data_IF_138972816116
#
_entry.id   IF_138972816116
#
_cell.length_a   1.000
_cell.length_b   1.000
_cell.length_c   1.000
_cell.angle_alpha   90.00
_cell.angle_beta   90.00
_cell.angle_gamma   90.00
#
_symmetry.space_group_name_H-M   'P 1'
#
loop_
_entity.id
_entity.type
_entity.pdbx_description
1 polymer ?
#
# COMPACT_ATOMS: atom_id res chain seq x y z
N UNK A 1 -7.87 24.84 23.88
CA UNK A 1 -7.10 24.35 22.53
C UNK A 1 -7.65 23.38 22.22
N UNK A 2 -8.80 22.81 22.29
CA UNK A 2 -8.84 21.18 21.89
C UNK A 2 -9.48 20.79 20.20
N UNK A 3 -9.59 22.78 19.81
CA UNK A 3 -10.16 22.27 18.06
C UNK A 3 -8.77 22.57 17.40
N UNK A 4 -8.14 22.88 17.56
CA UNK A 4 -6.86 22.55 16.45
C UNK A 4 -5.98 21.19 16.50
N UNK A 5 -6.37 20.50 17.91
CA UNK A 5 -6.04 19.32 17.84
C UNK A 5 -6.90 18.20 17.24
N UNK A 6 -7.49 18.14 16.86
CA UNK A 6 -8.67 17.30 16.10
C UNK A 6 -8.52 17.96 14.30
N UNK A 7 -7.90 19.22 14.43
CA UNK A 7 -7.88 19.51 12.52
C UNK A 7 -6.61 19.08 12.23
N UNK A 8 -5.37 19.11 13.08
CA UNK A 8 -4.40 18.26 12.78
C UNK A 8 -4.27 16.50 12.91
N UNK A 9 -5.31 15.73 14.03
CA UNK A 9 -5.68 14.72 13.73
C UNK A 9 -6.06 14.68 12.21
N UNK A 10 -7.14 15.57 11.56
CA UNK A 10 -7.60 14.82 10.55
C UNK A 10 -6.36 15.40 8.77
N UNK A 11 -5.43 16.50 9.74
CA UNK A 11 -4.68 16.92 8.65
C UNK A 11 -3.66 15.51 8.03
N UNK A 12 -3.50 15.11 9.29
CA UNK A 12 -2.13 14.14 9.24
C UNK A 12 -3.10 12.67 8.33
N UNK A 13 -4.58 12.22 9.20
CA UNK A 13 -5.00 11.04 8.47
C UNK A 13 -4.98 11.40 6.54
N UNK A 14 -5.74 12.67 6.42
CA UNK A 14 -6.23 13.09 4.88
C UNK A 14 -4.75 12.90 4.24
N UNK A 15 -3.46 13.29 4.52
CA UNK A 15 -1.73 13.08 3.91
C UNK A 15 -1.66 11.79 3.78
N UNK A 16 -1.60 11.31 4.78
CA UNK A 16 -1.56 9.40 5.01
C UNK A 16 -2.58 8.62 4.01
N UNK A 17 -3.57 8.93 3.78
CA UNK A 17 -5.03 8.37 2.74
C UNK A 17 -4.71 9.23 1.27
N UNK A 18 -3.63 10.09 1.22
CA UNK A 18 -3.02 10.78 -0.17
C UNK A 18 -1.90 9.82 -0.60
N UNK A 19 -1.23 9.33 0.65
CA UNK A 19 0.49 8.98 0.39
C UNK A 19 0.14 7.53 -0.19
N UNK A 20 -1.12 7.11 0.14
CA UNK A 20 -1.58 5.42 0.26
C UNK A 20 -2.14 5.24 -1.12
N UNK A 21 -3.18 6.06 -1.57
CA UNK A 21 -3.57 5.74 -2.64
C UNK A 21 -2.56 6.32 -3.91
N UNK A 22 -1.97 7.63 -3.55
CA UNK A 22 -1.08 7.91 -4.71
C UNK A 22 0.23 6.70 -5.07
N UNK A 23 0.70 6.14 -4.35
CA UNK A 23 1.06 5.03 -3.70
C UNK A 23 0.86 3.91 -4.79
N UNK A 24 -0.22 3.64 -4.17
CA UNK A 24 -1.34 2.63 -5.16
C UNK A 24 -1.14 2.54 -6.75
N UNK A 25 -1.80 4.04 -6.96
CA UNK A 25 -1.91 4.13 -8.59
C UNK A 25 -0.60 4.28 -9.16
N UNK A 26 0.59 4.57 -8.78
CA UNK A 26 1.99 5.18 -9.01
C UNK A 26 2.58 2.75 -9.33
N UNK A 27 2.02 2.57 -8.13
CA UNK A 27 2.28 0.71 -8.29
C UNK A 27 1.86 0.19 -9.22
N UNK A 28 0.24 0.45 -9.72
CA UNK A 28 -0.18 0.12 -10.75
C UNK A 28 0.07 0.57 -12.17
N UNK A 29 0.72 1.81 -11.79
CA UNK A 29 1.44 2.13 -13.44
C UNK A 29 2.46 2.05 -13.53
N UNK A 30 3.61 1.07 -12.39
CA UNK A 30 4.17 0.76 -12.60
C UNK A 30 4.33 -0.73 -13.03
N UNK A 31 3.44 -1.28 -12.56
CA UNK A 31 2.99 -2.98 -13.43
C UNK A 31 2.59 -3.04 -15.15
N UNK A 32 2.61 -2.07 -16.12
CA UNK A 32 2.36 -2.36 -17.01
C UNK A 32 3.79 -3.44 -17.51
N UNK A 33 4.24 -4.02 -16.96
CA UNK A 33 5.57 -4.94 -17.72
C UNK A 33 5.80 -5.95 -17.52
N UNK A 34 5.09 -6.58 -17.34
CA UNK A 34 4.39 -8.68 -17.02
C UNK A 34 5.77 -9.02 -17.75
N UNK A 35 6.56 -8.79 -18.55
CA UNK A 35 7.88 -9.87 -19.01
C UNK A 35 8.81 -9.89 -18.60
N UNK A 36 9.74 -9.17 -17.78
CA UNK A 36 10.87 -9.14 -17.32
C UNK A 36 11.33 -8.79 -15.98
N UNK A 37 10.46 -8.98 -14.85
CA UNK A 37 10.61 -8.34 -13.45
C UNK A 37 11.69 -9.45 -12.54
N UNK A 38 13.13 -8.85 -12.51
CA UNK A 38 13.48 -9.93 -11.55
C UNK A 38 13.07 -9.70 -10.33
N UNK A 39 12.29 -10.87 -10.02
CA UNK A 39 11.31 -11.03 -8.75
C UNK A 39 10.18 -11.36 -8.37
N UNK A 40 9.62 -11.62 -9.99
CA UNK A 40 8.01 -12.00 -10.28
C UNK A 40 8.43 -13.71 -10.59
N UNK A 41 7.74 -14.12 -9.39
CA UNK A 41 7.64 -15.91 -9.71
C UNK A 41 6.60 -16.05 -10.75
N UNK A 42 7.18 -16.20 -11.86
CA UNK A 42 5.64 -16.97 -12.87
C UNK A 42 5.80 -18.14 -13.07
N UNK A 43 5.01 -18.99 -12.55
CA UNK A 43 4.81 -20.23 -12.59
C UNK A 43 4.04 -20.73 -14.06
N UNK A 44 4.73 -21.09 -14.58
CA UNK A 44 4.12 -21.83 -16.12
C UNK A 44 3.85 -23.05 -16.29
N UNK A 45 2.65 -23.87 -15.75
CA UNK A 45 2.66 -25.49 -15.98
C UNK A 45 1.59 -25.59 -16.90
N UNK A 46 1.68 -26.46 -17.57
CA UNK A 46 0.64 -27.16 -18.93
C UNK A 46 -0.75 -26.45 -18.52
N UNK A 47 -1.30 -25.75 -18.96
CA UNK A 47 -3.14 -25.22 -17.91
C UNK A 47 -3.28 -24.48 -17.23
N UNK A 48 -1.95 -24.14 -16.02
CA UNK A 48 -2.29 -22.64 -15.17
C UNK A 48 -0.94 -21.65 -15.19
N UNK A 49 -1.07 -20.46 -15.14
CA UNK A 49 0.16 -19.20 -15.26
C UNK A 49 -0.82 -18.60 -13.93
N UNK A 50 0.38 -18.84 -13.17
CA UNK A 50 0.81 -18.24 -11.61
C UNK A 50 1.60 -16.88 -11.21
N UNK A 51 0.90 -16.00 -11.04
CA UNK A 51 1.78 -14.79 -11.31
C UNK A 51 1.74 -14.11 -9.89
N UNK A 52 2.97 -14.38 -9.48
CA UNK A 52 2.92 -13.88 -7.83
C UNK A 52 3.70 -12.78 -7.85
N UNK A 53 3.68 -11.22 -7.69
CA UNK A 53 4.44 -9.81 -7.85
C UNK A 53 4.70 -10.10 -5.92
N UNK A 54 5.61 -10.45 -5.76
CA UNK A 54 6.02 -10.70 -4.58
C UNK A 54 6.82 -9.13 -3.74
N UNK A 55 7.34 -8.20 -4.84
CA UNK A 55 7.78 -6.81 -4.26
C UNK A 55 6.26 -6.09 -4.49
N UNK A 56 5.38 -6.53 -4.93
CA UNK A 56 3.78 -6.12 -4.47
C UNK A 56 2.69 -6.16 -3.20
N UNK A 57 3.09 -7.65 -3.39
CA UNK A 57 2.39 -8.33 -1.94
C UNK A 57 3.10 -7.83 -0.59
N UNK A 58 4.45 -7.84 -0.61
CA UNK A 58 5.22 -6.91 0.48
C UNK A 58 5.36 -5.40 0.57
N UNK A 59 5.01 -4.59 -0.32
CA UNK A 59 4.68 -3.15 -0.54
C UNK A 59 3.14 -3.08 -0.13
N UNK A 60 1.94 -3.77 -0.27
CA UNK A 60 1.24 -3.45 -0.20
C UNK A 60 1.00 -3.76 1.83
N UNK A 61 1.44 -4.84 2.34
CA UNK A 61 1.66 -5.49 3.32
C UNK A 61 2.23 -4.07 4.44
N UNK A 62 3.16 -3.59 3.83
CA UNK A 62 3.63 -2.47 4.71
C UNK A 62 2.87 -1.50 4.66
N UNK A 63 2.41 -0.83 3.66
CA UNK A 63 1.47 -0.10 3.15
C UNK A 63 0.02 -0.55 4.44
N UNK A 64 -0.48 -1.39 4.38
CA UNK A 64 -1.64 -1.63 5.07
C UNK A 64 -1.11 -1.92 6.95
N UNK A 65 0.44 -2.07 7.31
CA UNK A 65 1.04 -2.04 8.62
C UNK A 65 1.14 -1.06 9.19
N UNK A 66 1.45 0.04 8.34
CA UNK A 66 1.58 1.51 8.70
C UNK A 66 0.20 2.18 8.63
N UNK A 67 -0.67 1.92 7.90
CA UNK A 67 -2.13 2.52 7.90
C UNK A 67 -2.83 1.69 9.42
N UNK A 68 -3.07 0.53 9.51
CA UNK A 68 -3.77 -0.10 10.65
C UNK A 68 -3.19 0.96 11.57
N UNK A 69 -1.55 0.82 11.69
CA UNK A 69 -0.61 1.36 13.15
C UNK A 69 -0.86 3.00 13.75
N UNK A 70 -1.04 3.73 12.33
CA UNK A 70 -1.71 4.91 12.90
C UNK A 70 -2.80 4.69 13.06
N UNK A 71 -3.89 4.01 12.61
CA UNK A 71 -5.51 4.41 12.99
C UNK A 71 -5.53 3.94 14.34
N UNK A 72 -4.94 2.57 14.96
CA UNK A 72 -5.31 1.96 16.03
C UNK A 72 -3.87 2.97 17.34
N UNK A 73 -3.09 3.66 16.76
CA UNK A 73 -2.40 4.89 17.67
C UNK A 73 -3.31 6.27 17.66
N UNK A 74 -4.39 6.42 16.88
CA UNK A 74 -5.02 7.62 16.64
C UNK A 74 -6.69 7.39 17.64
N UNK A 75 -7.09 6.28 17.71
CA UNK A 75 -7.76 5.30 18.22
C UNK A 75 -7.26 5.07 19.68
N UNK A 76 -6.61 4.77 20.56
CA UNK A 76 -5.97 4.48 21.69
C UNK A 76 -5.60 5.56 22.44
N UNK A 77 -6.22 6.98 21.90
CA UNK A 77 -6.46 8.20 22.60
C UNK A 77 -7.57 8.97 22.29
#
# INVERSE_FOLDING_TARGET
>A
MEGFEWVGKMLILGGVMMIVVGGLIWLLARFPGLSEFPGTIRIERPGFTCIVPVLGSILLSILLTVVLNIIARLLNK
#
